data_IF_890809764404
#
_entry.id   IF_890809764404
#
_cell.length_a   1.000
_cell.length_b   1.000
_cell.length_c   1.000
_cell.angle_alpha   90.00
_cell.angle_beta   90.00
_cell.angle_gamma   90.00
#
_symmetry.space_group_name_H-M   'P 1'
#
loop_
_entity.id
_entity.type
_entity.pdbx_description
1 polymer ?
#
# COMPACT_ATOMS: atom_id res chain seq x y z
N UNK A 1 -13.90 4.02 36.73
CA UNK A 1 -13.40 3.18 35.67
C UNK A 1 -13.04 3.90 34.50
N UNK A 2 -11.98 3.92 33.99
CA UNK A 2 -11.47 4.71 32.83
C UNK A 2 -11.94 3.80 31.74
N UNK A 3 -12.79 3.93 30.58
CA UNK A 3 -12.68 3.29 29.25
C UNK A 3 -11.69 3.79 28.77
N UNK A 4 -10.92 2.21 28.28
CA UNK A 4 -9.81 2.50 27.05
C UNK A 4 -10.34 2.49 25.75
N UNK A 5 -10.31 3.20 25.45
CA UNK A 5 -10.19 3.94 24.36
C UNK A 5 -9.70 2.17 23.23
N UNK A 6 -10.96 1.41 22.74
CA UNK A 6 -11.16 0.70 21.47
C UNK A 6 -10.13 0.70 20.12
N UNK A 7 -8.84 -0.06 20.46
CA UNK A 7 -8.06 0.28 19.17
C UNK A 7 -9.09 -0.07 18.09
N UNK A 8 -9.08 0.85 17.08
CA UNK A 8 -9.94 0.72 15.39
C UNK A 8 -8.45 0.32 14.98
N UNK A 9 -8.66 -1.09 14.09
CA UNK A 9 -7.82 -1.85 13.39
C UNK A 9 -8.44 -1.45 11.83
N UNK A 10 -8.11 -0.35 11.17
CA UNK A 10 -8.82 0.22 9.91
C UNK A 10 -7.74 0.06 8.75
N UNK A 11 -6.63 -1.10 8.88
CA UNK A 11 -5.53 -0.79 7.73
C UNK A 11 -6.15 -1.20 6.36
N UNK A 12 -7.08 -1.74 6.42
CA UNK A 12 -7.69 -2.37 5.10
C UNK A 12 -8.08 -1.45 4.41
N UNK A 13 -8.96 -0.20 5.31
CA UNK A 13 -9.66 0.88 4.35
C UNK A 13 -8.29 1.90 4.20
N UNK A 14 -7.31 2.04 4.95
CA UNK A 14 -6.39 2.63 4.55
C UNK A 14 -6.03 2.27 3.37
N UNK A 15 -4.82 0.90 3.67
CA UNK A 15 -4.67 0.69 2.43
C UNK A 15 -5.28 0.78 1.10
N UNK A 16 -6.62 0.40 0.57
CA UNK A 16 -7.26 0.76 -0.04
C UNK A 16 -7.34 2.41 -0.45
N UNK A 17 -7.86 3.03 0.48
CA UNK A 17 -7.90 4.54 0.35
C UNK A 17 -6.62 4.76 -0.60
N UNK A 18 -5.35 4.07 -0.01
CA UNK A 18 -3.80 4.78 -0.75
C UNK A 18 -4.14 4.35 -1.95
N UNK A 19 -4.13 3.12 -2.56
CA UNK A 19 -3.73 2.95 -3.95
C UNK A 19 -5.11 3.61 -4.63
N UNK A 20 -6.02 3.69 -4.13
CA UNK A 20 -7.25 5.12 -5.24
C UNK A 20 -6.89 5.76 -5.26
N UNK A 21 -5.65 6.62 -4.51
CA UNK A 21 -5.12 7.89 -4.09
C UNK A 21 -3.60 8.09 -5.23
N UNK A 22 -3.09 6.56 -5.13
CA UNK A 22 -2.07 6.34 -6.14
C UNK A 22 -2.84 6.46 -7.51
N UNK A 23 -3.73 5.57 -7.98
CA UNK A 23 -4.05 6.00 -8.87
C UNK A 23 -4.84 6.92 -9.81
N UNK A 24 -5.46 7.50 -8.77
CA UNK A 24 -5.76 9.24 -8.97
C UNK A 24 -4.68 9.85 -9.50
N UNK A 25 -3.59 9.56 -8.70
CA UNK A 25 -2.55 10.18 -9.05
C UNK A 25 -1.64 10.16 -10.27
N UNK A 26 -1.64 8.87 -10.09
CA UNK A 26 -0.78 8.24 -11.53
C UNK A 26 -1.64 8.57 -13.09
N UNK A 27 -2.87 8.85 -12.48
CA UNK A 27 -4.20 9.32 -13.88
C UNK A 27 -3.46 10.72 -14.38
N UNK A 28 -3.02 11.61 -13.42
CA UNK A 28 -2.95 12.92 -14.02
C UNK A 28 -1.58 13.21 -14.20
N UNK A 29 -0.33 12.19 -14.41
CA UNK A 29 0.65 12.43 -14.32
C UNK A 29 1.24 12.83 -16.37
N UNK A 30 2.26 13.28 -16.14
CA UNK A 30 2.45 13.89 -18.46
C UNK A 30 2.62 12.12 -18.66
N UNK A 31 2.20 12.20 -19.95
CA UNK A 31 2.47 10.77 -20.26
C UNK A 31 3.57 10.93 -21.28
N UNK A 32 4.95 10.72 -20.35
CA UNK A 32 6.15 10.49 -21.00
C UNK A 32 6.23 8.99 -20.32
N UNK A 33 7.88 8.80 -21.23
CA UNK A 33 7.84 7.36 -21.07
C UNK A 33 8.01 7.01 -19.56
N UNK A 34 8.91 7.66 -18.85
CA UNK A 34 9.33 7.56 -17.72
C UNK A 34 8.23 7.35 -16.21
N UNK A 35 7.30 8.55 -16.63
CA UNK A 35 5.75 8.71 -16.15
C UNK A 35 5.09 7.18 -16.04
N UNK A 36 5.25 6.73 -17.24
CA UNK A 36 4.32 5.18 -17.56
C UNK A 36 4.49 4.23 -17.23
N UNK A 37 6.17 4.14 -17.22
CA UNK A 37 6.89 2.76 -16.10
C UNK A 37 6.69 3.09 -14.88
N UNK A 38 7.00 4.62 -14.39
CA UNK A 38 7.12 4.63 -12.93
C UNK A 38 5.32 4.19 -12.60
N UNK A 39 4.35 4.84 -12.98
CA UNK A 39 3.28 4.68 -12.89
C UNK A 39 2.45 3.16 -12.65
N UNK A 40 3.34 2.44 -14.05
CA UNK A 40 2.72 0.96 -13.93
C UNK A 40 3.15 0.18 -12.29
N UNK A 41 4.45 0.17 -11.92
CA UNK A 41 5.24 0.11 -10.75
C UNK A 41 4.88 0.42 -9.49
N UNK A 42 4.10 1.57 -9.70
CA UNK A 42 2.80 2.29 -8.44
C UNK A 42 2.23 1.73 -8.05
N UNK A 43 1.56 1.82 -9.27
CA UNK A 43 0.08 1.16 -9.08
C UNK A 43 0.22 -0.24 -8.49
N UNK A 44 0.82 -1.19 -9.13
CA UNK A 44 1.27 -2.58 -8.58
C UNK A 44 1.70 -2.35 -7.11
N UNK A 45 2.77 -2.17 -6.68
CA UNK A 45 3.40 -1.64 -5.41
C UNK A 45 2.18 -1.27 -4.37
N UNK A 46 1.60 -0.57 -4.50
CA UNK A 46 0.66 0.49 -3.91
C UNK A 46 -0.97 -0.48 -3.45
N UNK A 47 -1.32 -1.12 -4.41
CA UNK A 47 -1.91 -2.89 -4.62
C UNK A 47 -1.53 -3.49 -3.68
N UNK A 48 -0.51 -3.86 -3.80
CA UNK A 48 0.13 -4.91 -3.18
C UNK A 48 0.57 -4.51 -1.46
N UNK A 49 0.28 -3.17 -0.95
CA UNK A 49 0.40 -2.77 0.49
C UNK A 49 -1.67 -3.76 1.10
N UNK A 50 -1.84 -3.26 1.00
CA UNK A 50 -3.70 -3.88 0.77
C UNK A 50 -3.66 -5.33 1.06
N UNK A 51 -3.34 -5.78 -0.39
CA UNK A 51 -3.26 -7.30 -0.43
C UNK A 51 -2.54 -8.35 0.14
N UNK A 52 -1.90 -8.16 0.69
CA UNK A 52 -0.09 -8.22 2.14
C UNK A 52 -1.30 -8.20 3.15
N UNK A 53 -1.95 -7.27 3.58
CA UNK A 53 -2.28 -6.95 4.50
C UNK A 53 -3.75 -7.96 4.90
N UNK A 54 -4.16 -7.47 3.82
CA UNK A 54 -5.61 -8.90 3.36
C UNK A 54 -5.16 -10.61 3.70
N UNK A 55 -4.29 -11.02 3.50
CA UNK A 55 -3.37 -12.23 3.70
C UNK A 55 -2.74 -12.32 5.37
N UNK A 56 -2.49 -11.10 5.94
CA UNK A 56 -2.44 -11.73 6.71
C UNK A 56 -3.21 -11.37 8.09
N UNK A 57 -4.45 -11.08 7.57
CA UNK A 57 -5.66 -11.16 8.69
C UNK A 57 -5.99 -12.63 8.29
N UNK A 58 -6.01 -13.49 7.26
CA UNK A 58 -6.23 -14.64 6.93
C UNK A 58 -4.89 -15.47 7.59
N UNK A 59 -4.16 -15.29 8.19
CA UNK A 59 -2.76 -15.62 8.55
C UNK A 59 -2.99 -17.18 9.17
N UNK A 60 -1.92 -18.37 8.81
CA UNK A 60 -2.06 -19.43 9.31
C UNK A 60 -1.97 -19.54 10.39
N UNK A 61 -0.56 -18.63 11.04
CA UNK A 61 0.26 -18.81 12.12
C UNK A 61 0.57 -16.93 12.80
N UNK A 62 0.84 -17.35 13.68
CA UNK A 62 2.09 -15.96 14.13
C UNK A 62 3.36 -15.40 13.44
N UNK A 63 3.60 -16.76 12.74
CA UNK A 63 4.82 -16.40 11.69
C UNK A 63 4.81 -16.20 10.33
N UNK A 64 3.40 -16.66 10.14
CA UNK A 64 3.11 -16.14 8.85
C UNK A 64 2.19 -14.41 8.84
N UNK A 65 1.29 -14.12 9.91
CA UNK A 65 1.07 -12.94 10.18
C UNK A 65 2.58 -11.91 10.12
N UNK A 66 3.21 -12.11 10.83
CA UNK A 66 4.57 -11.10 10.92
C UNK A 66 5.11 -11.03 9.60
N UNK A 67 5.19 -12.12 8.54
CA UNK A 67 5.81 -12.14 7.17
C UNK A 67 5.06 -11.49 6.02
N UNK A 68 3.98 -11.84 6.12
CA UNK A 68 2.85 -10.86 5.48
C UNK A 68 2.85 -9.25 5.49
N UNK A 69 2.55 -8.91 7.06
CA UNK A 69 3.01 -7.46 7.02
C UNK A 69 4.21 -6.95 6.55
N UNK A 70 5.86 -7.79 7.09
CA UNK A 70 6.82 -7.26 6.24
C UNK A 70 6.35 -7.34 5.32
N UNK A 71 6.07 -8.16 4.06
CA UNK A 71 6.08 -7.93 2.87
C UNK A 71 5.17 -6.71 2.63
N UNK A 72 3.93 -6.43 2.75
CA UNK A 72 2.78 -5.07 2.98
C UNK A 72 4.11 -3.90 3.56
N UNK A 73 4.87 -3.99 4.39
CA UNK A 73 5.49 -3.00 4.67
C UNK A 73 6.83 -2.19 3.59
N UNK A 74 7.43 -4.08 3.19
CA UNK A 74 8.26 -3.88 1.72
C UNK A 74 7.31 -2.83 0.43
N UNK A 75 5.89 -3.13 0.44
CA UNK A 75 5.73 -2.86 -0.80
C UNK A 75 5.31 -1.37 -0.64
N UNK A 76 5.08 -0.75 0.61
CA UNK A 76 4.56 0.17 0.85
C UNK A 76 6.30 1.30 0.79
N UNK A 77 7.12 0.64 0.88
CA UNK A 77 8.42 1.57 0.96
C UNK A 77 8.29 1.78 -0.85
N UNK A 78 8.39 0.70 -0.97
CA UNK A 78 8.52 0.75 -3.08
C UNK A 78 7.44 2.12 -3.25
N UNK A 79 6.38 1.96 -3.26
CA UNK A 79 5.27 2.87 -3.74
C UNK A 79 6.19 3.91 -3.17
N UNK A 80 6.85 4.37 -2.03
CA UNK A 80 7.46 5.42 -1.72
C UNK A 80 8.53 6.02 -2.52
N UNK A 81 9.55 4.77 -2.94
CA UNK A 81 10.16 5.01 -4.40
C UNK A 81 9.80 5.33 -5.53
N UNK A 82 8.44 4.84 -5.75
CA UNK A 82 8.26 5.63 -7.46
C UNK A 82 7.38 6.78 -7.33
N UNK A 83 6.83 6.75 -5.82
CA UNK A 83 6.43 7.90 -5.82
C UNK A 83 7.57 9.40 -5.71
N UNK A 84 8.33 9.00 -5.33
CA UNK A 84 9.64 9.42 -5.18
C UNK A 84 10.53 10.26 -6.99
N UNK A 85 10.15 9.27 -7.80
CA UNK A 85 10.72 9.31 -9.03
C UNK A 85 9.55 9.57 -10.26
N UNK A 86 8.26 9.59 -10.07
CA UNK A 86 6.90 10.00 -10.85
C UNK A 86 7.08 11.89 -10.88
N UNK A 87 6.98 12.79 -12.01
CA UNK A 87 7.13 13.70 -12.30
C UNK A 87 6.00 14.29 -12.12
N UNK A 88 5.21 15.20 -11.82
CA UNK A 88 3.53 15.56 -11.94
C UNK A 88 3.57 16.86 -13.02
#
# INVERSE_FOLDING_TARGET
MTEIPKRVYDLEDRSRTFAMKVRDYVNKLPRNISNIEYGKQLIRSSGSVGANYIEANESLSKKDFVMRIKISRKEAKESEYWLSLAEP
#
